data_IF_013871476447
#
_entry.id   IF_013871476447
#
_cell.length_a   1.000
_cell.length_b   1.000
_cell.length_c   1.000
_cell.angle_alpha   90.00
_cell.angle_beta   90.00
_cell.angle_gamma   90.00
#
_symmetry.space_group_name_H-M   'P 1'
#
loop_
_entity.id
_entity.type
_entity.pdbx_description
1 polymer ?
#
# COMPACT_ATOMS: atom_id res chain seq x y z
N UNK A 1 -2.67 28.23 41.15
CA UNK A 1 -1.67 28.05 40.29
C UNK A 1 -2.16 27.35 39.22
N UNK A 2 -2.76 27.46 37.87
CA UNK A 2 -3.30 27.04 37.09
C UNK A 2 -1.93 26.25 36.53
N UNK A 3 -2.05 25.05 36.36
CA UNK A 3 -1.50 23.82 35.43
C UNK A 3 -1.50 24.62 34.03
N UNK A 4 -0.10 25.02 33.37
CA UNK A 4 0.22 25.19 32.08
C UNK A 4 -0.69 23.90 31.35
N UNK A 5 -1.65 24.16 30.93
CA UNK A 5 -2.20 23.22 29.87
C UNK A 5 -1.45 23.20 28.50
N UNK A 6 -0.57 22.26 27.90
CA UNK A 6 -0.11 22.03 26.96
C UNK A 6 -0.96 21.17 26.16
N UNK A 7 -1.49 22.07 25.47
CA UNK A 7 -2.93 21.43 24.57
C UNK A 7 -1.98 21.40 23.42
N UNK A 8 -2.11 20.39 22.10
CA UNK A 8 -1.48 20.34 21.03
C UNK A 8 -2.68 21.36 20.28
N UNK A 9 -1.85 21.52 19.29
CA UNK A 9 -2.62 22.41 17.99
C UNK A 9 -3.53 21.24 17.44
N UNK A 10 -4.72 22.74 16.99
CA UNK A 10 -6.00 21.31 16.15
C UNK A 10 -5.43 21.26 14.94
N UNK A 11 -5.65 19.93 14.41
CA UNK A 11 -5.10 19.46 13.10
C UNK A 11 -5.88 20.18 12.55
N UNK A 12 -4.55 20.41 11.35
CA UNK A 12 -4.77 20.99 9.91
C UNK A 12 -5.40 20.00 8.50
N UNK A 13 -5.26 18.16 9.07
CA UNK A 13 -5.23 17.51 8.29
C UNK A 13 -6.75 17.14 8.13
N UNK A 14 -7.26 17.30 6.50
CA UNK A 14 -8.93 16.75 6.87
C UNK A 14 -8.61 15.06 7.00
N UNK A 15 -10.17 14.98 7.55
CA UNK A 15 -11.14 13.84 8.35
C UNK A 15 -10.66 12.88 7.29
N UNK A 16 -9.48 11.69 7.81
CA UNK A 16 -9.63 10.43 6.93
C UNK A 16 -10.87 9.77 6.33
N UNK A 17 -11.82 9.95 6.97
CA UNK A 17 -12.97 9.50 6.60
C UNK A 17 -13.53 10.27 5.36
N UNK A 18 -13.67 11.29 4.86
CA UNK A 18 -13.82 12.25 3.93
C UNK A 18 -12.96 12.07 2.76
N UNK A 19 -11.88 11.07 2.84
CA UNK A 19 -11.01 10.79 1.61
C UNK A 19 -12.07 9.77 0.57
N UNK A 20 -11.62 10.17 -0.63
CA UNK A 20 -12.44 9.32 -1.81
C UNK A 20 -12.06 8.45 -1.43
N UNK A 21 -12.46 6.81 -1.54
CA UNK A 21 -12.61 5.70 -1.54
C UNK A 21 -11.52 5.22 -2.81
N UNK A 22 -10.26 4.38 -2.53
CA UNK A 22 -9.62 4.18 -3.37
C UNK A 22 -9.63 2.44 -3.45
N UNK A 23 -9.42 1.61 -4.42
CA UNK A 23 -9.51 0.67 -4.58
C UNK A 23 -7.82 -0.45 -4.03
N UNK A 24 -7.33 -0.81 -2.90
CA UNK A 24 -5.94 -1.17 -2.42
C UNK A 24 -5.59 -2.40 -3.10
N UNK A 25 -4.64 -2.96 -3.68
CA UNK A 25 -3.91 -3.91 -3.74
C UNK A 25 -2.91 -3.61 -2.69
N UNK A 26 -2.58 -4.87 -1.95
CA UNK A 26 -1.16 -5.20 -1.32
C UNK A 26 -0.53 -5.92 -1.91
N UNK A 27 0.85 -6.09 -2.11
CA UNK A 27 1.98 -6.82 -2.30
C UNK A 27 2.97 -6.97 -1.15
N UNK A 28 2.83 -8.57 -1.06
CA UNK A 28 3.54 -9.00 0.77
C UNK A 28 2.94 -8.87 1.65
N UNK A 29 1.65 -9.95 1.91
CA UNK A 29 0.91 -9.73 2.85
C UNK A 29 1.84 -9.95 4.22
N UNK A 30 2.57 -9.95 4.47
CA UNK A 30 3.29 -9.95 6.15
C UNK A 30 2.74 -8.70 7.48
N UNK A 31 3.25 -8.54 8.48
CA UNK A 31 2.93 -8.14 9.60
C UNK A 31 2.63 -6.63 9.45
N UNK A 32 3.82 -6.04 8.47
CA UNK A 32 3.36 -4.36 8.20
C UNK A 32 2.47 -4.22 7.21
N UNK A 33 2.24 -4.90 6.41
CA UNK A 33 0.48 -4.95 5.75
C UNK A 33 -0.89 -4.93 6.00
N UNK A 34 -0.65 -6.19 7.45
CA UNK A 34 -1.70 -5.99 8.57
C UNK A 34 -1.98 -4.51 9.23
N UNK A 35 -0.75 -4.30 9.71
CA UNK A 35 -1.25 -3.06 10.46
C UNK A 35 -1.80 -2.31 10.15
N UNK A 36 -1.29 -1.91 8.95
CA UNK A 36 -1.95 -0.94 7.55
C UNK A 36 -3.40 -0.72 7.30
N UNK A 37 -3.62 -2.37 6.70
CA UNK A 37 -5.03 -2.55 6.55
C UNK A 37 -5.91 -2.59 7.37
N UNK A 38 -5.55 -2.77 8.42
CA UNK A 38 -6.08 -3.18 9.80
C UNK A 38 -6.80 -1.43 9.97
N UNK A 39 -5.82 -0.50 10.28
CA UNK A 39 -5.83 0.90 10.06
C UNK A 39 -6.94 1.30 9.83
N UNK A 40 -6.61 1.28 8.04
CA UNK A 40 -7.35 1.55 6.86
C UNK A 40 -8.48 1.15 6.93
N UNK A 41 -9.14 0.05 6.89
CA UNK A 41 -10.50 -0.11 7.37
C UNK A 41 -10.78 0.41 8.80
N UNK A 42 -10.39 0.80 9.49
CA UNK A 42 -10.94 1.28 11.01
C UNK A 42 -10.94 2.23 10.66
N UNK A 43 -10.97 3.28 9.68
CA UNK A 43 -10.15 4.87 10.38
C UNK A 43 -10.41 5.64 9.01
N UNK A 44 -11.08 4.78 7.72
CA UNK A 44 -11.25 5.50 6.49
C UNK A 44 -12.52 4.72 5.71
N UNK A 45 -12.69 5.08 4.59
CA UNK A 45 -13.62 4.38 3.59
C UNK A 45 -13.01 3.32 2.82
N UNK A 46 -11.75 3.23 2.58
CA UNK A 46 -10.25 2.97 1.79
C UNK A 46 -10.76 0.90 1.79
N UNK A 47 -10.69 0.31 1.07
CA UNK A 47 -11.05 -0.79 1.42
C UNK A 47 -9.96 -1.47 0.41
N UNK A 48 -9.35 -2.56 0.76
CA UNK A 48 -8.25 -3.93 0.53
C UNK A 48 -9.30 -4.87 -0.42
N UNK A 49 -9.12 -4.76 -1.83
CA UNK A 49 -9.89 -5.57 -2.76
C UNK A 49 -8.95 -6.90 -3.41
N UNK A 50 -8.09 -6.76 -3.40
CA UNK A 50 -6.80 -7.78 -3.72
C UNK A 50 -5.56 -7.77 -3.07
N UNK A 51 -4.89 -9.23 -3.15
CA UNK A 51 -3.78 -9.95 -2.33
C UNK A 51 -3.23 -9.94 -3.42
N UNK A 52 -1.38 -9.88 -3.73
CA UNK A 52 -0.44 -10.12 -4.13
C UNK A 52 0.48 -11.20 -3.43
N UNK A 53 0.86 -11.98 -3.55
CA UNK A 53 1.93 -13.40 -2.60
C UNK A 53 2.61 -14.03 -3.83
N UNK A 54 3.72 -14.70 -3.52
CA UNK A 54 4.58 -15.42 -3.86
C UNK A 54 3.74 -16.97 -3.23
N UNK A 55 3.15 -16.75 -2.49
CA UNK A 55 2.36 -17.81 -1.87
C UNK A 55 0.74 -17.67 -2.00
N UNK A 56 0.40 -18.57 -3.31
CA UNK A 56 -1.27 -18.41 -3.41
C UNK A 56 -1.84 -18.05 -1.71
N UNK A 57 -1.65 -19.72 -0.76
CA UNK A 57 -1.74 -19.57 0.61
C UNK A 57 -2.11 -18.65 1.50
N UNK A 58 -0.96 -17.85 1.32
CA UNK A 58 -0.66 -16.80 2.19
C UNK A 58 -1.49 -15.27 1.64
N UNK A 59 -1.47 -15.58 0.32
CA UNK A 59 -2.48 -14.10 -0.16
C UNK A 59 -3.88 -14.53 0.11
N UNK A 60 -4.72 -15.80 -0.02
CA UNK A 60 -6.19 -16.49 0.09
C UNK A 60 -6.01 -16.17 1.87
N UNK A 61 -5.22 -16.34 2.50
CA UNK A 61 -5.47 -16.29 4.41
C UNK A 61 -5.64 -14.82 4.58
N UNK A 62 -4.69 -13.76 3.70
CA UNK A 62 -4.94 -12.51 3.74
C UNK A 62 -6.10 -11.98 3.07
N UNK A 63 -6.53 -12.30 2.14
CA UNK A 63 -7.75 -11.68 0.83
C UNK A 63 -8.87 -12.06 2.22
N UNK A 64 -9.11 -13.55 3.27
CA UNK A 64 -9.77 -13.96 3.90
C UNK A 64 -10.07 -12.78 5.06
N UNK A 65 -9.01 -12.48 5.55
CA UNK A 65 -8.83 -12.35 6.91
C UNK A 65 -9.67 -10.97 6.63
N UNK A 66 -9.08 -9.97 5.94
CA UNK A 66 -10.25 -8.53 5.43
C UNK A 66 -10.90 -8.61 4.09
N UNK A 67 -11.32 -9.48 4.06
CA UNK A 67 -12.48 -9.10 2.98
C UNK A 67 -12.32 -8.57 1.89
N UNK A 68 -10.89 -9.18 0.97
CA UNK A 68 -10.55 -9.08 0.06
C UNK A 68 -11.51 -10.25 -1.10
N UNK A 69 -11.56 -9.19 -2.70
CA UNK A 69 -12.45 -10.39 -3.41
C UNK A 69 -11.27 -11.22 -4.21
N UNK A 70 -10.00 -10.88 -4.25
CA UNK A 70 -8.87 -11.75 -4.89
C UNK A 70 -7.91 -11.60 -4.48
N UNK A 71 -7.08 -12.60 -4.54
CA UNK A 71 -5.78 -13.31 -4.06
C UNK A 71 -4.82 -14.18 -5.09
N UNK A 72 -3.91 -13.05 -5.53
CA UNK A 72 -3.18 -13.62 -6.80
C UNK A 72 -1.69 -14.35 -6.30
N UNK A 73 -1.12 -15.18 -7.15
CA UNK A 73 0.29 -15.70 -6.41
C UNK A 73 1.28 -15.23 -7.26
N UNK A 74 0.89 -14.30 -7.81
CA UNK A 74 2.05 -13.79 -8.40
C UNK A 74 1.72 -11.89 -8.45
N UNK A 75 2.92 -11.30 -8.25
CA UNK A 75 2.47 -9.69 -7.83
C UNK A 75 2.26 -9.38 -9.83
N UNK A 76 2.70 -9.60 -10.58
CA UNK A 76 2.17 -9.28 -11.51
C UNK A 76 1.29 -9.24 -12.16
N UNK A 77 0.24 -10.41 -11.86
CA UNK A 77 -1.11 -11.12 -12.04
C UNK A 77 -2.16 -9.65 -10.92
N UNK A 78 -1.74 -9.61 -9.85
CA UNK A 78 -2.55 -8.47 -8.96
C UNK A 78 -2.09 -6.85 -9.78
N UNK A 79 -0.99 -6.49 -10.09
CA UNK A 79 -1.24 -4.96 -10.79
C UNK A 79 -1.56 -5.22 -11.97
N UNK A 80 -1.95 -6.30 -12.73
CA UNK A 80 -2.45 -6.26 -13.99
C UNK A 80 -3.98 -5.57 -13.48
N UNK A 81 -4.78 -6.32 -12.46
CA UNK A 81 -6.12 -6.16 -12.23
C UNK A 81 -6.62 -4.72 -12.37
N UNK A 82 -7.84 -4.47 -13.22
CA UNK A 82 -8.21 -3.12 -13.63
C UNK A 82 -8.92 -2.97 -12.39
N UNK A 83 -9.67 -3.73 -11.25
CA UNK A 83 -10.41 -3.31 -10.28
C UNK A 83 -8.72 -2.18 -9.34
N UNK A 84 -7.73 -2.33 -9.26
CA UNK A 84 -7.13 -1.84 -7.86
C UNK A 84 -6.54 -0.95 -8.90
N UNK A 85 -6.75 0.51 -8.03
CA UNK A 85 -6.54 1.81 -8.43
C UNK A 85 -5.02 2.21 -7.91
N UNK A 86 -4.85 1.60 -5.92
CA UNK A 86 -3.43 1.87 -5.69
C UNK A 86 -2.88 0.75 -5.16
N UNK A 87 -1.74 0.48 -5.83
CA UNK A 87 -0.74 -0.79 -4.64
C UNK A 87 0.27 -0.28 -3.47
N UNK A 88 -0.07 -1.06 -2.57
CA UNK A 88 0.93 -1.04 -1.26
C UNK A 88 1.40 -1.92 -1.33
N UNK A 89 3.41 -1.41 -1.15
CA UNK A 89 4.40 -2.21 -1.40
C UNK A 89 4.89 -2.63 -0.19
N UNK A 90 4.79 -3.71 0.40
CA UNK A 90 5.22 -4.35 1.92
C UNK A 90 5.72 -5.29 1.85
N UNK A 91 6.49 -5.82 0.55
CA UNK A 91 7.57 -6.71 0.64
C UNK A 91 8.79 -6.37 1.38
N UNK A 92 9.90 -7.29 1.38
CA UNK A 92 11.82 -7.07 1.61
C UNK A 92 11.75 -5.74 1.03
N UNK A 93 12.82 -4.79 1.35
CA UNK A 93 13.17 -3.77 1.02
C UNK A 93 14.29 -3.81 -0.31
N UNK A 94 14.63 -5.48 -0.42
CA UNK A 94 15.50 -5.57 -2.02
C UNK A 94 14.35 -5.77 -2.85
N UNK A 95 13.64 -5.47 -2.66
CA UNK A 95 12.00 -6.20 -3.72
C UNK A 95 11.39 -4.46 -4.15
N UNK A 96 11.81 -3.71 -3.32
CA UNK A 96 10.91 -2.43 -3.52
C UNK A 96 11.22 -1.93 -5.13
N UNK A 97 12.39 -1.68 -5.77
CA UNK A 97 12.76 -0.83 -6.91
C UNK A 97 11.61 -2.01 -8.00
N UNK A 98 11.85 -3.33 -7.59
CA UNK A 98 11.06 -4.04 -8.87
C UNK A 98 9.30 -4.36 -8.87
N UNK A 99 9.02 -4.46 -7.64
CA UNK A 99 7.51 -4.12 -7.13
C UNK A 99 7.19 -2.32 -7.54
N UNK A 100 8.02 -1.83 -7.30
CA UNK A 100 7.80 0.11 -7.93
C UNK A 100 7.59 0.03 -9.14
N UNK A 101 8.49 -0.48 -9.81
CA UNK A 101 8.70 -0.42 -11.53
C UNK A 101 7.24 -1.09 -12.22
N UNK A 102 6.87 -2.16 -11.49
CA UNK A 102 5.82 -3.04 -12.14
C UNK A 102 4.61 -2.26 -11.84
N UNK A 103 4.10 -1.74 -11.14
CA UNK A 103 3.15 -1.20 -10.38
C UNK A 103 3.08 -0.19 -11.35
N UNK A 104 4.11 1.13 -11.46
CA UNK A 104 4.05 2.19 -12.55
C UNK A 104 3.76 1.83 -13.46
N UNK A 105 4.23 0.64 -13.93
CA UNK A 105 4.59 0.18 -15.88
C UNK A 105 2.89 0.12 -15.97
N UNK A 106 2.23 -0.41 -15.15
CA UNK A 106 0.77 -0.88 -14.81
C UNK A 106 -0.57 0.15 -14.82
N UNK A 107 0.46 1.58 -14.76
CA UNK A 107 -0.26 2.94 -13.85
C UNK A 107 -1.07 2.97 -12.89
N UNK A 108 -0.25 1.72 -11.97
CA UNK A 108 -1.22 2.05 -10.69
C UNK A 108 -0.48 3.27 -10.04
N UNK A 109 -1.43 3.54 -9.01
CA UNK A 109 -0.37 4.72 -7.95
C UNK A 109 -0.16 3.74 -6.99
N UNK A 110 0.97 4.36 -5.59
CA UNK A 110 1.98 3.20 -5.42
C UNK A 110 1.73 4.50 -4.14
N UNK A 111 2.18 3.20 -2.99
CA UNK A 111 2.75 3.50 -1.76
C UNK A 111 3.67 2.69 -1.25
N UNK A 112 5.16 2.67 -1.05
CA UNK A 112 5.90 1.85 -0.54
C UNK A 112 6.54 2.16 0.78
N UNK A 113 6.56 1.12 1.29
CA UNK A 113 6.43 1.02 2.51
C UNK A 113 8.42 1.72 2.76
N UNK A 114 8.63 1.84 4.12
CA UNK A 114 10.36 2.15 4.13
C UNK A 114 11.05 1.24 4.07
N UNK A 115 12.54 1.12 3.96
CA UNK A 115 12.85 2.77 3.40
C UNK A 115 12.62 2.34 1.82
N UNK A 116 12.27 3.34 1.00
CA UNK A 116 12.09 3.38 -0.24
C UNK A 116 13.23 2.99 -0.76
N UNK A 117 13.71 3.11 -1.14
CA UNK A 117 14.53 1.37 -1.86
C UNK A 117 15.87 1.41 -0.84
N UNK A 118 16.73 0.49 -1.49
CA UNK A 118 18.34 0.19 -1.04
C UNK A 118 18.97 1.07 -1.18
N UNK A 119 18.95 2.22 -2.10
CA UNK A 119 20.02 3.70 -2.46
C UNK A 119 19.27 4.30 -3.11
N UNK A 120 20.01 5.62 -3.20
CA UNK A 120 19.80 6.76 -4.08
C UNK A 120 19.27 6.65 -5.40
N UNK A 121 20.46 5.43 -6.10
CA UNK A 121 20.78 5.33 -7.31
C UNK A 121 19.20 4.37 -7.78
N UNK A 122 18.88 3.48 -7.01
CA UNK A 122 17.37 2.98 -7.28
C UNK A 122 16.41 3.73 -7.17
N UNK A 123 16.35 4.86 -6.08
CA UNK A 123 15.33 5.85 -5.95
C UNK A 123 15.00 6.65 -7.00
N UNK A 124 16.18 7.17 -7.71
CA UNK A 124 16.27 7.28 -9.14
C UNK A 124 15.26 7.42 -9.92
N UNK A 125 15.58 5.81 -10.27
CA UNK A 125 14.91 4.90 -11.12
C UNK A 125 13.50 5.10 -10.98
N UNK A 126 13.22 4.61 -9.74
CA UNK A 126 11.75 4.64 -9.50
C UNK A 126 11.01 6.23 -9.69
N UNK A 127 11.77 7.25 -9.05
CA UNK A 127 11.51 8.29 -9.79
C UNK A 127 11.37 8.67 -11.23
N UNK A 128 12.33 8.08 -12.05
CA UNK A 128 12.54 8.39 -13.52
C UNK A 128 11.05 7.51 -13.86
N UNK A 129 10.91 6.64 -13.84
CA UNK A 129 10.05 5.71 -14.17
C UNK A 129 7.97 6.55 -14.03
N UNK A 130 8.25 6.82 -12.76
CA UNK A 130 6.91 7.47 -12.53
C UNK A 130 6.94 8.79 -13.11
N UNK A 131 7.92 9.50 -13.18
CA UNK A 131 8.06 10.33 -14.66
C UNK A 131 7.46 10.47 -15.84
N UNK A 132 7.63 9.02 -16.44
CA UNK A 132 7.67 8.76 -17.55
C UNK A 132 6.32 7.73 -18.11
N UNK A 133 5.76 7.80 -16.93
CA UNK A 133 3.95 7.20 -17.19
C UNK A 133 2.95 8.17 -17.17
#
# INVERSE_FOLDING_TARGET
MDPMSLTLPTPRTPDPMSAPPLRWGVLGPGGIATALVTTLHANTRQRLVAVGSRSQERAEQFAARFGAERAYSSYEQLVADPEVDIIYVATPHSEHLANALLAIGAGKHLLIEKAFTRNAGEARQVRDAEGAA
#
